data_IF_726849976757
#
_entry.id   IF_726849976757
#
_cell.length_a   1.000
_cell.length_b   1.000
_cell.length_c   1.000
_cell.angle_alpha   90.00
_cell.angle_beta   90.00
_cell.angle_gamma   90.00
#
_symmetry.space_group_name_H-M   'P 1'
#
loop_
_entity.id
_entity.type
_entity.pdbx_description
1 polymer ?
#
# COMPACT_ATOMS: atom_id res chain seq x y z
N UNK A 1 -5.87 -49.09 42.81
CA UNK A 1 -5.55 -47.92 41.87
C UNK A 1 -4.60 -47.56 42.09
N UNK A 2 -3.59 -47.63 40.71
CA UNK A 2 -2.34 -46.81 40.95
C UNK A 2 -2.68 -45.27 40.85
N UNK A 3 -2.31 -44.33 41.80
CA UNK A 3 -2.19 -43.02 41.70
C UNK A 3 -0.58 -42.35 40.79
N UNK A 4 -0.99 -42.06 39.44
CA UNK A 4 0.44 -41.64 38.66
C UNK A 4 0.63 -39.87 39.30
N UNK A 5 1.95 -40.08 40.37
CA UNK A 5 2.36 -38.90 40.21
C UNK A 5 2.72 -38.04 39.00
N UNK A 6 2.04 -37.16 38.96
CA UNK A 6 1.84 -36.03 38.21
C UNK A 6 3.63 -34.76 37.95
N UNK A 7 4.39 -35.13 37.51
CA UNK A 7 5.83 -34.56 37.57
C UNK A 7 5.54 -33.13 36.89
N UNK A 8 5.86 -32.26 38.09
CA UNK A 8 5.77 -30.52 38.40
C UNK A 8 6.92 -29.99 37.57
N UNK A 9 7.03 -29.06 36.87
CA UNK A 9 7.89 -28.19 36.23
C UNK A 9 8.48 -27.85 37.31
N UNK A 10 9.93 -27.70 37.84
CA UNK A 10 10.83 -27.10 38.71
C UNK A 10 11.29 -25.63 38.24
N UNK A 11 11.41 -24.38 39.07
CA UNK A 11 11.49 -23.33 38.92
C UNK A 11 12.90 -22.82 38.14
N UNK A 12 13.39 -23.62 38.67
CA UNK A 12 14.63 -23.66 37.75
C UNK A 12 14.86 -23.87 36.20
N UNK A 13 14.20 -24.91 35.74
CA UNK A 13 14.03 -25.19 34.19
C UNK A 13 12.96 -24.37 33.60
N UNK A 14 12.33 -23.61 34.07
CA UNK A 14 11.18 -22.18 34.05
C UNK A 14 12.21 -21.07 34.08
N UNK A 15 13.25 -20.78 34.63
CA UNK A 15 14.07 -19.31 34.60
C UNK A 15 15.38 -19.51 33.14
N UNK A 16 15.48 -20.87 33.40
CA UNK A 16 16.54 -21.25 32.41
C UNK A 16 15.88 -21.00 30.92
N UNK A 17 14.50 -21.83 30.68
CA UNK A 17 13.83 -21.80 29.68
C UNK A 17 13.64 -19.75 29.12
N UNK A 18 13.02 -18.87 30.27
CA UNK A 18 12.75 -17.76 29.75
C UNK A 18 14.33 -16.85 29.27
N UNK A 19 14.88 -17.13 30.31
CA UNK A 19 16.76 -16.33 29.57
C UNK A 19 17.25 -16.75 28.39
N UNK A 20 16.72 -18.20 27.92
CA UNK A 20 17.61 -18.25 26.50
C UNK A 20 16.19 -17.42 25.35
N UNK A 21 15.00 -17.48 26.41
CA UNK A 21 14.17 -16.93 25.02
C UNK A 21 14.03 -15.15 25.17
N UNK A 22 14.60 -14.55 26.44
CA UNK A 22 15.59 -13.41 26.70
C UNK A 22 16.25 -12.76 25.34
N UNK A 23 17.50 -14.22 25.20
CA UNK A 23 18.66 -13.67 24.46
C UNK A 23 17.75 -13.86 23.25
N UNK A 24 17.52 -14.78 22.76
CA UNK A 24 17.04 -15.39 21.28
C UNK A 24 15.78 -14.29 20.75
N UNK A 25 15.36 -13.29 21.90
CA UNK A 25 14.18 -12.18 21.41
C UNK A 25 15.32 -10.81 21.21
N UNK A 26 16.07 -11.05 22.08
CA UNK A 26 17.08 -9.62 21.64
C UNK A 26 17.91 -9.15 19.91
N UNK A 27 17.82 -10.63 19.41
CA UNK A 27 18.46 -10.78 18.10
C UNK A 27 17.35 -10.79 17.19
N UNK A 28 16.27 -11.52 17.45
CA UNK A 28 15.12 -11.43 16.72
C UNK A 28 14.26 -10.29 16.16
N UNK A 29 14.07 -9.51 17.40
CA UNK A 29 13.08 -8.53 17.42
C UNK A 29 13.67 -7.61 16.51
N UNK A 30 15.15 -6.70 16.18
CA UNK A 30 15.50 -5.85 15.04
C UNK A 30 15.52 -6.59 13.97
N UNK A 31 15.72 -7.84 13.85
CA UNK A 31 15.53 -8.58 12.36
C UNK A 31 14.49 -8.22 11.63
N UNK A 32 13.20 -8.51 12.72
CA UNK A 32 11.87 -8.53 12.48
C UNK A 32 11.41 -7.60 11.59
N UNK A 33 11.72 -6.35 12.59
CA UNK A 33 11.39 -4.80 11.89
C UNK A 33 12.47 -4.34 11.29
N UNK A 34 13.31 -5.18 10.40
CA UNK A 34 13.94 -4.49 9.21
C UNK A 34 12.99 -4.91 8.04
N UNK A 35 12.82 -6.59 8.01
CA UNK A 35 12.50 -7.27 7.09
C UNK A 35 10.80 -6.81 7.07
N UNK A 36 10.24 -6.13 7.80
CA UNK A 36 9.10 -5.73 7.92
C UNK A 36 8.91 -4.28 7.34
N UNK A 37 10.16 -3.23 7.59
CA UNK A 37 9.88 -2.40 6.74
C UNK A 37 10.24 -2.73 4.83
N UNK A 38 11.55 -3.93 4.57
CA UNK A 38 11.44 -3.91 3.55
C UNK A 38 10.26 -4.66 2.34
N UNK A 39 9.85 -5.43 3.14
CA UNK A 39 8.41 -6.03 3.07
C UNK A 39 7.05 -5.06 2.76
N UNK A 40 6.96 -3.55 3.36
CA UNK A 40 6.05 -2.85 3.27
C UNK A 40 7.05 -1.51 1.87
N UNK A 41 8.32 -1.71 1.53
CA UNK A 41 8.87 -0.85 0.26
C UNK A 41 8.47 -1.70 -1.00
N UNK A 42 8.19 -2.89 -0.91
CA UNK A 42 8.45 -3.87 -1.70
C UNK A 42 6.74 -3.71 -2.15
N UNK A 43 5.69 -4.01 -1.58
CA UNK A 43 4.26 -3.95 -2.22
C UNK A 43 4.07 -2.79 -2.27
N UNK A 44 4.57 -1.21 -1.40
CA UNK A 44 4.50 -0.24 -2.49
C UNK A 44 5.07 -0.34 -3.77
N UNK A 45 6.16 -0.44 -4.42
CA UNK A 45 6.74 -0.53 -5.59
C UNK A 45 5.70 -1.39 -6.45
N UNK A 46 5.03 -2.59 -5.95
CA UNK A 46 4.50 -3.39 -6.39
C UNK A 46 3.26 -2.74 -6.94
N UNK A 47 2.43 -1.67 -5.51
CA UNK A 47 1.51 -0.80 -5.93
C UNK A 47 1.37 0.11 -6.82
N UNK A 48 2.69 1.08 -6.78
CA UNK A 48 2.94 1.67 -8.00
C UNK A 48 3.05 1.34 -9.55
N UNK A 49 3.79 0.07 -9.18
CA UNK A 49 3.92 -0.36 -11.05
C UNK A 49 1.99 -0.98 -11.31
N UNK A 50 1.20 -1.51 -10.67
CA UNK A 50 -0.54 -1.95 -10.65
C UNK A 50 -0.74 -0.60 -11.36
N UNK A 51 -0.75 0.55 -10.50
CA UNK A 51 -1.79 1.61 -10.65
C UNK A 51 -1.03 2.16 -12.11
N UNK A 52 0.66 2.63 -12.75
CA UNK A 52 1.09 2.74 -13.92
C UNK A 52 0.72 2.41 -15.07
N UNK A 53 0.32 0.56 -14.68
CA UNK A 53 -0.50 -0.11 -15.80
C UNK A 53 -1.75 0.15 -15.88
N UNK A 54 -2.51 0.31 -14.88
CA UNK A 54 -3.90 0.04 -14.97
C UNK A 54 -4.41 1.72 -15.69
N UNK A 55 -3.35 3.03 -15.44
CA UNK A 55 -3.44 4.07 -16.08
C UNK A 55 -2.79 3.96 -17.66
N UNK A 56 -1.69 3.30 -17.72
CA UNK A 56 -1.41 3.17 -18.95
C UNK A 56 -2.77 2.50 -20.11
N UNK A 57 -3.50 1.41 -19.54
CA UNK A 57 -4.66 0.97 -20.13
C UNK A 57 -5.76 2.16 -20.73
N UNK A 58 -6.19 2.72 -19.68
CA UNK A 58 -7.03 3.76 -19.16
C UNK A 58 -6.78 4.62 -20.35
N UNK A 59 -5.10 5.36 -20.38
CA UNK A 59 -4.90 5.85 -21.77
C UNK A 59 -5.03 5.42 -23.13
N UNK A 60 -4.65 4.43 -23.51
CA UNK A 60 -5.10 3.32 -24.87
C UNK A 60 -6.47 3.56 -24.96
N UNK A 61 -7.38 3.76 -23.83
CA UNK A 61 -8.58 3.54 -24.26
C UNK A 61 -9.00 4.71 -24.23
N UNK A 62 -8.42 5.90 -23.71
CA UNK A 62 -9.01 7.05 -23.95
C UNK A 62 -9.48 7.63 -25.68
N UNK A 63 -9.98 8.41 -26.09
CA UNK A 63 -11.24 9.23 -26.91
C UNK A 63 -12.02 7.90 -28.06
N UNK A 64 -11.40 6.70 -27.62
CA UNK A 64 -12.81 5.33 -28.16
C UNK A 64 -14.22 5.28 -27.69
N UNK A 65 -14.38 5.70 -26.31
CA UNK A 65 -15.94 5.61 -25.67
C UNK A 65 -16.26 7.54 -25.00
N UNK A 66 -15.42 8.22 -25.72
CA UNK A 66 -16.00 9.82 -25.51
C UNK A 66 -15.11 10.10 -24.17
N UNK A 67 -14.50 8.94 -23.56
CA UNK A 67 -13.57 8.54 -22.55
C UNK A 67 -12.39 10.81 -22.60
N UNK A 68 -12.48 11.57 -21.58
CA UNK A 68 -11.56 12.40 -21.39
C UNK A 68 -10.01 11.83 -21.63
N UNK A 69 -9.08 12.58 -22.25
CA UNK A 69 -7.52 12.21 -22.17
C UNK A 69 -7.02 12.31 -20.36
N UNK A 70 -7.21 13.27 -19.60
CA UNK A 70 -6.72 14.00 -18.35
C UNK A 70 -7.78 13.07 -17.61
N UNK A 71 -7.39 12.76 -16.61
CA UNK A 71 -8.38 11.63 -15.95
C UNK A 71 -7.52 11.56 -14.27
N UNK A 72 -8.06 11.57 -12.88
CA UNK A 72 -7.52 11.43 -11.98
C UNK A 72 -8.25 10.18 -10.87
N UNK A 73 -8.00 9.47 -10.30
CA UNK A 73 -8.31 8.54 -9.61
C UNK A 73 -7.76 8.34 -8.07
N UNK A 74 -9.05 8.26 -6.86
CA UNK A 74 -8.48 8.06 -5.78
C UNK A 74 -9.34 6.81 -5.33
N UNK A 75 -8.93 6.99 -4.11
CA UNK A 75 -9.88 5.65 -3.10
C UNK A 75 -11.51 5.77 -3.17
N UNK A 76 -11.33 7.18 -2.57
CA UNK A 76 -12.77 7.61 -2.85
C UNK A 76 -13.97 8.23 -4.14
N UNK A 77 -14.51 7.85 -4.59
CA UNK A 77 -15.18 8.76 -5.90
C UNK A 77 -15.48 9.81 -5.17
N UNK A 78 -16.08 9.99 -4.25
CA UNK A 78 -16.97 11.14 -3.18
C UNK A 78 -15.35 11.87 -3.21
N UNK A 79 -14.50 11.90 -3.00
CA UNK A 79 -13.09 13.04 -2.33
C UNK A 79 -12.62 13.62 -3.90
N UNK A 80 -13.55 13.10 -5.30
CA UNK A 80 -13.11 14.25 -6.37
C UNK A 80 -14.09 15.48 -6.38
N UNK A 81 -14.77 15.91 -5.70
CA UNK A 81 -15.40 16.73 -5.51
C UNK A 81 -14.78 18.21 -4.86
N UNK A 82 -13.22 18.40 -4.84
CA UNK A 82 -13.19 19.21 -3.91
C UNK A 82 -11.87 20.20 -4.99
N UNK A 83 -11.89 19.89 -6.11
CA UNK A 83 -10.86 20.23 -7.39
C UNK A 83 -12.03 21.51 -7.85
N UNK A 84 -12.14 22.55 -7.18
CA UNK A 84 -13.37 23.70 -7.51
C UNK A 84 -11.92 24.48 -8.67
N UNK A 85 -11.49 23.71 -10.18
CA UNK A 85 -10.81 25.51 -10.65
C UNK A 85 -11.96 24.69 -12.30
N UNK A 86 -12.60 26.22 -12.52
CA UNK A 86 -13.35 26.19 -13.64
C UNK A 86 -13.02 26.33 -14.49
N UNK A 87 -11.73 26.03 -15.01
CA UNK A 87 -11.54 26.37 -16.12
C UNK A 87 -10.95 25.02 -17.32
N UNK A 88 -11.08 24.26 -16.91
CA UNK A 88 -10.68 22.64 -17.92
C UNK A 88 -11.55 22.02 -17.73
N UNK A 89 -12.41 21.01 -18.75
CA UNK A 89 -13.13 20.16 -18.67
C UNK A 89 -12.76 18.91 -18.53
N UNK A 90 -12.13 18.50 -17.09
CA UNK A 90 -11.51 17.86 -16.47
C UNK A 90 -12.66 16.69 -16.18
N UNK A 91 -13.53 15.93 -16.49
CA UNK A 91 -14.22 14.87 -16.42
C UNK A 91 -13.37 14.19 -15.35
N UNK A 92 -13.84 14.13 -14.37
CA UNK A 92 -13.54 13.19 -12.89
C UNK A 92 -14.37 11.84 -12.83
N UNK A 93 -13.63 11.07 -13.94
CA UNK A 93 -14.22 9.81 -14.13
C UNK A 93 -13.51 9.17 -13.09
N UNK A 94 -13.56 8.87 -11.76
CA UNK A 94 -13.01 7.88 -11.07
C UNK A 94 -13.60 6.37 -12.03
N UNK A 95 -12.98 6.30 -12.92
CA UNK A 95 -13.39 4.80 -13.70
C UNK A 95 -12.23 3.39 -13.20
N UNK A 96 -11.32 4.13 -12.04
CA UNK A 96 -10.22 3.24 -11.59
C UNK A 96 -10.61 1.85 -11.68
N UNK A 97 -11.76 1.50 -11.19
CA UNK A 97 -12.09 -0.23 -11.18
C UNK A 97 -12.49 -0.59 -12.13
N UNK A 98 -12.68 -0.12 -13.50
CA UNK A 98 -12.48 -1.12 -14.96
C UNK A 98 -11.05 -1.40 -15.53
N UNK A 99 -10.14 -0.80 -14.48
CA UNK A 99 -8.44 -1.13 -14.94
C UNK A 99 -8.35 -1.87 -13.59
N UNK A 100 -8.61 -1.82 -12.84
CA UNK A 100 -8.09 -2.60 -11.35
C UNK A 100 -9.16 -3.51 -10.83
N UNK A 101 -8.54 -4.50 -10.29
CA UNK A 101 -9.76 -5.63 -9.76
C UNK A 101 -9.59 -4.60 -8.37
N UNK A 102 -9.20 -4.06 -7.72
CA UNK A 102 -9.22 -3.30 -6.35
C UNK A 102 -8.26 -2.03 -6.48
N UNK A 103 -8.66 -1.36 -5.52
CA UNK A 103 -7.76 -0.13 -5.17
C UNK A 103 -6.54 -0.65 -4.37
N UNK A 104 -4.98 -0.30 -4.07
CA UNK A 104 -4.58 -0.75 -3.56
C UNK A 104 -4.17 0.21 -2.22
N UNK A 105 -4.38 -0.43 -0.93
CA UNK A 105 -4.14 0.72 0.04
C UNK A 105 -2.44 0.70 0.78
N UNK A 106 -2.18 1.67 0.90
CA UNK A 106 -0.82 1.68 1.60
C UNK A 106 -0.11 0.92 2.66
N UNK A 107 0.49 0.19 2.13
CA UNK A 107 1.55 -0.90 2.71
C UNK A 107 2.11 0.00 4.34
N UNK A 108 1.17 -1.53 5.81
CA UNK A 108 1.25 -0.70 6.96
C UNK A 108 3.29 -1.11 6.72
N UNK A 109 3.85 -0.08 7.76
CA UNK A 109 5.18 0.12 7.88
C UNK A 109 5.58 1.33 7.46
N UNK A 110 5.16 1.76 6.20
CA UNK A 110 5.80 2.88 5.67
C UNK A 110 5.71 3.98 6.38
N UNK A 111 6.87 4.69 6.49
CA UNK A 111 6.97 6.12 6.82
C UNK A 111 5.95 6.90 6.50
N UNK A 112 5.41 7.33 4.92
CA UNK A 112 4.55 7.47 4.20
C UNK A 112 3.36 7.26 4.44
N UNK A 113 2.50 8.54 4.50
CA UNK A 113 0.88 8.24 5.21
C UNK A 113 -0.15 8.57 4.56
N UNK A 114 -1.10 8.20 3.99
CA UNK A 114 -1.94 8.63 2.92
C UNK A 114 -2.90 7.43 1.84
N UNK A 115 -3.75 7.90 1.08
CA UNK A 115 -4.39 7.07 0.12
C UNK A 115 -3.15 7.13 -1.30
N UNK A 116 -3.23 6.22 -1.99
CA UNK A 116 -2.99 6.58 -3.70
C UNK A 116 -3.69 7.59 -3.87
N UNK A 117 -2.93 8.17 -5.08
CA UNK A 117 -3.57 9.45 -6.09
C UNK A 117 -3.04 8.86 -7.21
N UNK A 118 -3.79 9.18 -8.57
CA UNK A 118 -3.02 8.79 -9.93
C UNK A 118 -3.71 9.67 -10.44
N UNK A 119 -2.88 11.07 -11.45
CA UNK A 119 -3.45 11.70 -11.88
C UNK A 119 -2.53 11.73 -13.34
N UNK A 120 -3.60 11.88 -14.43
CA UNK A 120 -2.85 11.82 -15.51
C UNK A 120 -3.56 12.86 -16.36
N UNK A 121 -2.51 14.15 -16.67
CA UNK A 121 -2.24 15.57 -17.11
C UNK A 121 -1.86 15.45 -18.23
N UNK A 122 -2.26 16.19 -19.39
CA UNK A 122 -1.39 16.70 -20.87
C UNK A 122 -0.33 15.79 -21.15
N UNK A 123 -0.27 14.50 -20.90
CA UNK A 123 0.60 13.39 -21.36
C UNK A 123 1.33 12.71 -20.07
N UNK A 124 1.49 13.36 -18.96
CA UNK A 124 1.99 12.95 -17.52
C UNK A 124 1.00 12.54 -16.84
N UNK A 125 1.67 11.53 -16.48
CA UNK A 125 1.40 10.50 -15.78
C UNK A 125 2.22 10.44 -14.49
N UNK A 126 1.04 11.31 -13.00
CA UNK A 126 1.85 11.26 -11.54
C UNK A 126 1.03 10.47 -10.76
N UNK A 127 1.48 9.54 -9.68
CA UNK A 127 1.18 9.15 -8.61
C UNK A 127 1.89 9.44 -7.48
N UNK A 128 0.64 9.25 -6.71
CA UNK A 128 1.24 10.30 -5.47
C UNK A 128 1.01 9.14 -4.14
N UNK A 129 1.28 9.46 -2.82
CA UNK A 129 1.12 8.69 -1.53
C UNK A 129 0.97 9.76 -0.69
N UNK A 130 -0.51 10.22 -0.73
CA UNK A 130 -0.67 11.34 -0.02
C UNK A 130 0.07 12.49 -0.86
N UNK A 131 0.57 13.21 0.36
CA UNK A 131 1.55 14.45 -0.36
C UNK A 131 2.65 14.23 -0.97
N UNK A 132 3.39 12.64 -1.32
CA UNK A 132 4.78 12.48 -1.50
C UNK A 132 4.08 12.15 -3.27
N UNK A 133 4.83 12.69 -3.98
CA UNK A 133 4.87 12.09 -5.67
C UNK A 133 6.29 10.73 -5.37
N UNK A 134 5.48 9.96 -6.23
CA UNK A 134 6.42 8.81 -5.93
C UNK A 134 6.28 8.04 -7.03
N UNK A 135 5.61 8.62 -8.76
CA UNK A 135 6.49 8.58 -10.04
C UNK A 135 5.97 9.52 -10.68
N UNK A 136 6.47 9.66 -11.45
CA UNK A 136 6.49 10.59 -12.65
C UNK A 136 6.92 10.39 -13.68
N UNK A 137 5.92 10.55 -15.08
CA UNK A 137 6.23 10.32 -16.47
C UNK A 137 7.18 11.52 -16.56
N UNK A 138 8.65 11.07 -17.43
CA UNK A 138 9.05 12.25 -18.03
C UNK A 138 8.13 12.25 -19.61
#
# INVERSE_FOLDING_TARGET
MKNKKKKGFTLIELIIVIAILGILAAIAIPRYNKSKIKAAETAHQANIEMLKSAAQLRELDSGKDGKSKNFTWTKDPADTKNNTDTSSKTENSNDALEYLDKWPGAPKGLEKKGDYTVEYKDGKLTIKLGESTEYESK
#
